data_IF_952891276591
#
_entry.id   IF_952891276591
#
_cell.length_a   1.000
_cell.length_b   1.000
_cell.length_c   1.000
_cell.angle_alpha   90.00
_cell.angle_beta   90.00
_cell.angle_gamma   90.00
#
_symmetry.space_group_name_H-M   'P 1'
#
loop_
_entity.id
_entity.type
_entity.pdbx_description
1 polymer ?
#
# COMPACT_ATOMS: atom_id res chain seq x y z
N UNK A 1 -2.63 11.65 -2.33
CA UNK A 1 -1.97 12.56 -1.03
C UNK A 1 -0.50 12.51 -0.65
N UNK A 2 -0.19 11.37 -0.32
CA UNK A 2 1.44 11.35 0.01
C UNK A 2 2.23 11.42 -1.45
N UNK A 3 1.96 11.31 -2.48
CA UNK A 3 2.36 11.77 -3.47
C UNK A 3 2.63 12.96 -4.04
N UNK A 4 0.87 13.54 -3.20
CA UNK A 4 1.08 15.72 -3.51
C UNK A 4 2.20 16.25 -2.07
N UNK A 5 2.53 15.51 -1.54
CA UNK A 5 3.34 16.18 -0.17
C UNK A 5 4.55 15.81 -0.79
N UNK A 6 4.77 14.60 -1.23
CA UNK A 6 5.89 14.68 -1.55
C UNK A 6 6.39 15.55 -2.54
N UNK A 7 5.77 15.82 -4.12
CA UNK A 7 5.96 16.83 -4.83
C UNK A 7 5.85 18.43 -4.27
N UNK A 8 5.26 18.90 -3.40
CA UNK A 8 5.47 20.03 -2.34
C UNK A 8 6.93 20.10 -1.91
N UNK A 9 7.01 19.40 -1.04
CA UNK A 9 8.47 19.64 -0.60
C UNK A 9 9.67 19.21 -1.33
N UNK A 10 9.50 18.60 -2.64
CA UNK A 10 10.56 18.51 -3.49
C UNK A 10 10.73 20.17 -4.24
N UNK A 11 9.40 20.22 -4.83
CA UNK A 11 9.65 21.77 -5.32
C UNK A 11 10.23 22.77 -4.91
N UNK A 12 9.46 23.01 -3.49
CA UNK A 12 9.93 24.02 -2.02
C UNK A 12 11.33 23.80 -1.83
N UNK A 13 12.03 22.71 -1.87
CA UNK A 13 12.87 22.92 -1.55
C UNK A 13 14.17 22.66 -2.59
N UNK A 14 14.18 22.07 -3.98
CA UNK A 14 14.22 22.70 -4.97
C UNK A 14 14.45 24.42 -5.11
N UNK A 15 13.33 25.18 -4.75
CA UNK A 15 13.29 26.89 -4.81
C UNK A 15 13.90 27.00 -3.86
N UNK A 16 14.26 26.95 -2.23
CA UNK A 16 14.73 27.51 -1.18
C UNK A 16 16.39 26.97 -1.52
N UNK A 17 17.04 26.11 -2.30
CA UNK A 17 18.48 25.99 -2.44
C UNK A 17 18.92 27.40 -3.64
N UNK A 18 17.82 27.60 -4.68
CA UNK A 18 18.02 28.41 -5.54
C UNK A 18 18.22 30.23 -4.75
N UNK A 19 17.17 30.12 -4.03
CA UNK A 19 17.23 30.95 -2.89
C UNK A 19 18.56 31.56 -2.22
N UNK A 20 19.15 30.73 -2.27
CA UNK A 20 20.29 30.66 -1.40
C UNK A 20 20.30 30.43 -0.15
N UNK A 21 19.29 29.93 0.46
CA UNK A 21 18.60 28.93 1.90
C UNK A 21 18.84 27.45 1.58
N UNK A 22 20.67 26.78 1.47
CA UNK A 22 21.00 25.98 1.42
C UNK A 22 20.47 25.07 2.59
N UNK A 23 20.46 24.97 3.68
CA UNK A 23 20.40 24.89 4.90
C UNK A 23 18.86 23.93 5.08
N UNK A 24 17.69 24.98 4.94
CA UNK A 24 16.07 24.62 4.77
C UNK A 24 15.84 23.23 3.09
N UNK A 25 16.84 24.67 2.19
CA UNK A 25 16.43 23.55 1.14
C UNK A 25 17.05 22.05 1.36
N UNK A 26 18.07 21.69 1.95
CA UNK A 26 18.66 20.46 2.08
C UNK A 26 17.89 19.88 2.85
N UNK A 27 16.53 20.42 4.15
CA UNK A 27 15.83 19.61 4.86
C UNK A 27 14.80 19.05 4.56
N UNK A 28 14.17 20.30 3.57
CA UNK A 28 13.10 19.69 2.45
C UNK A 28 12.98 18.83 1.60
N UNK A 29 14.29 18.57 1.03
CA UNK A 29 15.02 17.65 -0.17
C UNK A 29 15.35 16.32 0.47
N UNK A 30 15.52 16.25 2.28
CA UNK A 30 15.64 15.03 2.69
C UNK A 30 14.15 14.33 3.54
N UNK A 31 13.37 15.41 3.55
CA UNK A 31 11.86 14.81 3.66
C UNK A 31 11.08 14.70 2.55
N UNK A 32 11.56 14.86 1.04
CA UNK A 32 10.70 14.79 -0.17
C UNK A 32 11.46 13.03 -0.54
N UNK A 33 12.92 12.67 -0.24
CA UNK A 33 13.52 11.64 -0.10
C UNK A 33 13.07 10.42 0.53
N UNK A 34 12.74 10.92 1.54
CA UNK A 34 11.94 10.02 2.74
C UNK A 34 10.24 9.62 1.98
N UNK A 35 9.59 11.05 1.93
CA UNK A 35 8.52 10.52 1.17
C UNK A 35 8.29 9.56 0.04
N UNK A 36 9.41 10.10 -1.09
CA UNK A 36 9.67 8.93 -2.15
C UNK A 36 10.14 7.71 -1.80
N UNK A 37 10.77 7.46 -1.07
CA UNK A 37 10.96 5.92 -0.31
C UNK A 37 9.99 5.34 -0.06
N UNK A 38 9.17 5.64 0.80
CA UNK A 38 7.65 5.54 1.43
C UNK A 38 6.66 4.83 0.52
N UNK A 39 6.71 6.31 -0.78
CA UNK A 39 5.98 6.05 -1.82
C UNK A 39 6.23 4.68 -2.64
N UNK A 40 7.54 4.58 -2.66
CA UNK A 40 8.44 3.48 -3.55
C UNK A 40 7.88 1.95 -2.72
N UNK A 41 8.24 1.96 -1.36
CA UNK A 41 7.84 1.14 -0.67
C UNK A 41 6.36 0.43 -0.84
N UNK A 42 5.45 1.40 -0.94
CA UNK A 42 4.12 1.11 -0.78
C UNK A 42 3.46 0.41 -2.62
N UNK A 43 4.08 1.52 -3.56
CA UNK A 43 4.09 1.19 -4.62
C UNK A 43 4.47 -0.68 -5.32
N UNK A 44 5.50 -0.46 -4.68
CA UNK A 44 6.47 -2.32 -4.62
C UNK A 44 5.20 -3.33 -3.79
N UNK A 45 4.89 -3.17 -2.67
CA UNK A 45 3.97 -3.83 -1.54
C UNK A 45 2.62 -4.27 -2.82
N UNK A 46 1.98 -3.19 -3.37
CA UNK A 46 0.85 -3.26 -3.72
C UNK A 46 1.04 -3.35 -5.25
N UNK A 47 2.11 -3.57 -6.21
CA UNK A 47 2.39 -3.95 -7.27
C UNK A 47 2.46 -5.55 -6.90
N UNK A 48 3.44 -6.31 -5.50
CA UNK A 48 3.57 -7.54 -5.86
C UNK A 48 2.15 -8.33 -5.35
N UNK A 49 1.35 -7.56 -4.57
CA UNK A 49 0.23 -7.63 -4.11
C UNK A 49 -0.75 -8.30 -5.65
N UNK A 50 -0.96 -7.13 -6.58
CA UNK A 50 -1.86 -7.07 -7.63
C UNK A 50 -1.41 -8.17 -8.41
N UNK A 51 0.02 -8.34 -8.30
CA UNK A 51 0.27 -9.52 -8.85
C UNK A 51 0.19 -10.81 -8.94
N UNK A 52 -0.13 -11.35 -7.89
CA UNK A 52 -0.72 -12.38 -7.22
C UNK A 52 -2.19 -12.97 -7.34
N UNK A 53 -2.62 -11.36 -7.39
CA UNK A 53 -4.11 -11.96 -7.41
C UNK A 53 -4.38 -11.94 -8.95
N UNK A 54 -3.64 -10.93 -9.76
CA UNK A 54 -3.75 -11.39 -11.33
C UNK A 54 -3.68 -12.85 -11.62
N UNK A 55 -2.33 -13.03 -11.23
CA UNK A 55 -1.97 -14.85 -11.05
C UNK A 55 -3.44 -15.47 -10.83
N UNK A 56 -4.08 -14.99 -9.88
CA UNK A 56 -4.97 -16.15 -8.85
C UNK A 56 -5.97 -16.04 -9.80
N UNK A 57 -6.26 -14.90 -10.08
CA UNK A 57 -7.69 -15.23 -10.92
C UNK A 57 -7.30 -15.75 -12.49
N UNK A 58 -6.25 -15.93 -13.14
CA UNK A 58 -5.87 -16.12 -13.82
C UNK A 58 -5.64 -18.36 -14.11
N UNK A 59 -5.65 -18.27 -13.00
CA UNK A 59 -5.00 -20.02 -12.19
C UNK A 59 -6.23 -20.22 -11.36
N UNK A 60 -7.75 -19.49 -10.88
CA UNK A 60 -8.71 -20.02 -10.44
C UNK A 60 -9.06 -21.51 -10.68
N UNK A 61 -9.49 -21.82 -12.39
CA UNK A 61 -10.43 -23.07 -12.52
C UNK A 61 -8.78 -23.95 -12.30
N UNK A 62 -7.69 -23.69 -12.16
CA UNK A 62 -7.02 -24.96 -12.28
C UNK A 62 -6.78 -25.30 -11.01
N UNK A 63 -6.94 -24.01 -9.79
CA UNK A 63 -6.51 -24.57 -8.44
C UNK A 63 -7.86 -24.94 -7.50
N UNK A 64 -9.31 -24.70 -8.52
CA UNK A 64 -10.57 -25.37 -7.79
C UNK A 64 -10.66 -26.67 -8.48
N UNK A 65 -9.60 -27.38 -9.29
CA UNK A 65 -10.11 -28.69 -9.91
C UNK A 65 -8.56 -29.50 -8.67
N UNK A 66 -7.38 -28.61 -8.40
CA UNK A 66 -6.13 -29.46 -7.62
C UNK A 66 -5.64 -28.10 -6.77
N UNK A 67 -4.46 -27.60 -7.35
CA UNK A 67 -3.12 -27.06 -7.58
C UNK A 67 -2.77 -25.85 -8.28
N UNK A 68 -1.86 -25.30 -7.87
CA UNK A 68 -1.06 -24.85 -8.74
C UNK A 68 0.11 -24.32 -8.37
N UNK A 69 1.58 -23.65 -9.11
CA UNK A 69 2.32 -22.90 -8.45
C UNK A 69 2.61 -21.67 -8.48
N UNK A 70 2.68 -20.76 -7.29
CA UNK A 70 3.27 -19.84 -7.17
C UNK A 70 4.63 -19.54 -6.67
N UNK A 71 5.59 -18.59 -6.99
CA UNK A 71 6.93 -18.25 -6.83
C UNK A 71 7.59 -19.98 -6.18
N UNK A 72 7.40 -20.98 -7.02
CA UNK A 72 7.48 -22.48 -6.21
C UNK A 72 6.96 -22.88 -5.10
N UNK A 73 5.78 -22.52 -5.00
CA UNK A 73 5.17 -23.07 -3.96
C UNK A 73 3.79 -23.41 -4.29
N UNK A 74 3.04 -24.35 -3.38
CA UNK A 74 1.93 -25.09 -4.07
C UNK A 74 1.01 -24.19 -3.38
N UNK A 75 -0.02 -24.00 -4.20
CA UNK A 75 -1.18 -22.97 -4.13
C UNK A 75 -2.75 -23.88 -3.87
N UNK A 76 -3.07 -24.52 -3.30
CA UNK A 76 -4.46 -25.18 -3.54
C UNK A 76 -5.55 -23.97 -2.74
N UNK A 77 -6.55 -24.22 -2.70
CA UNK A 77 -8.04 -23.74 -1.91
C UNK A 77 -7.63 -23.49 -1.13
N UNK A 78 -7.17 -24.48 -0.49
CA UNK A 78 -7.22 -24.55 1.69
C UNK A 78 -6.03 -23.79 1.73
N UNK A 79 -5.18 -23.36 0.84
CA UNK A 79 -3.89 -22.89 1.31
C UNK A 79 -3.99 -21.10 2.17
N UNK A 80 -3.85 -21.18 2.76
CA UNK A 80 -4.01 -19.97 4.03
C UNK A 80 -2.98 -18.48 3.31
N UNK A 81 -3.63 -17.40 3.23
CA UNK A 81 -2.84 -16.24 3.31
C UNK A 81 -2.97 -15.00 4.29
N UNK A 82 -1.81 -14.39 4.13
CA UNK A 82 -1.91 -13.39 5.27
C UNK A 82 -1.77 -12.06 4.36
N UNK A 83 -2.14 -10.99 5.37
CA UNK A 83 -1.72 -9.67 4.78
C UNK A 83 -1.27 -9.07 6.24
N UNK A 84 -0.61 -7.95 6.44
CA UNK A 84 -0.24 -7.16 6.89
C UNK A 84 -1.01 -5.63 6.95
N UNK A 85 -1.10 -4.92 7.68
CA UNK A 85 -1.81 -3.37 7.50
C UNK A 85 -1.00 -2.38 8.44
N UNK A 86 -0.93 -1.49 7.65
CA UNK A 86 0.46 -0.39 7.97
C UNK A 86 -1.09 0.58 8.52
N UNK A 87 -0.96 1.77 9.06
CA UNK A 87 -1.66 2.71 9.37
C UNK A 87 -0.11 4.04 9.42
N UNK A 88 -0.81 4.86 8.46
CA UNK A 88 0.15 6.04 8.21
C UNK A 88 -0.83 7.46 8.38
N UNK A 89 -0.62 8.12 9.61
CA UNK A 89 -1.40 9.27 9.26
C UNK A 89 -0.54 10.63 9.70
N UNK A 90 -1.36 11.71 8.53
CA UNK A 90 -1.16 12.73 8.84
C UNK A 90 -2.16 14.05 9.15
N UNK A 91 -2.11 14.73 10.39
CA UNK A 91 -2.95 15.89 11.13
C UNK A 91 -4.42 15.40 10.73
N UNK A 92 -4.96 15.38 10.29
CA UNK A 92 -6.74 14.93 10.12
C UNK A 92 -6.82 13.74 9.32
N UNK A 93 -6.11 13.40 8.18
CA UNK A 93 -5.76 12.32 6.91
C UNK A 93 -4.56 11.19 7.41
N UNK A 94 -6.20 10.18 7.78
CA UNK A 94 -5.11 8.85 7.53
C UNK A 94 -5.28 7.94 6.50
N UNK A 95 -4.08 7.66 6.31
CA UNK A 95 -3.83 6.57 5.08
C UNK A 95 -3.95 5.00 5.66
N UNK A 96 -4.49 3.83 5.28
CA UNK A 96 -4.45 2.49 5.52
C UNK A 96 -3.77 1.62 4.20
N UNK A 97 -3.02 0.60 4.25
CA UNK A 97 -2.19 0.53 3.33
C UNK A 97 -1.80 -1.43 3.58
N UNK A 98 -2.22 -2.31 2.89
CA UNK A 98 -2.01 -3.94 3.02
C UNK A 98 -0.86 -4.03 2.45
N UNK A 99 -0.19 -5.03 2.90
CA UNK A 99 0.99 -5.91 2.17
C UNK A 99 0.89 -6.82 1.19
N UNK A 100 1.99 -7.29 0.59
CA UNK A 100 1.59 -8.66 -0.07
C UNK A 100 1.46 -9.43 0.58
N UNK A 101 0.11 -10.58 0.06
CA UNK A 101 -0.43 -11.46 0.29
C UNK A 101 1.08 -12.83 0.54
N UNK A 102 1.37 -12.67 1.63
CA UNK A 102 1.87 -13.77 2.51
C UNK A 102 1.32 -15.09 2.96
N UNK A 103 2.27 -16.68 2.63
CA UNK A 103 1.55 -17.76 2.58
C UNK A 103 2.22 -18.29 3.70
N UNK A 104 1.35 -18.44 4.89
CA UNK A 104 1.37 -18.94 5.69
C UNK A 104 2.21 -20.43 6.17
N UNK A 105 2.97 -20.22 6.94
CA UNK A 105 4.49 -20.71 6.93
C UNK A 105 5.92 -20.34 6.17
N UNK A 106 6.13 -19.63 5.56
CA UNK A 106 7.29 -18.56 5.03
C UNK A 106 7.25 -17.57 6.29
N UNK A 107 8.30 -17.71 6.62
CA UNK A 107 9.05 -16.66 7.65
C UNK A 107 8.54 -15.14 7.78
N UNK A 108 7.21 -14.60 8.25
CA UNK A 108 6.76 -13.51 8.00
C UNK A 108 6.77 -12.30 9.02
N UNK A 109 7.79 -12.76 9.84
CA UNK A 109 8.03 -12.11 10.99
C UNK A 109 8.98 -10.61 10.47
N UNK A 110 9.73 -10.54 9.66
CA UNK A 110 9.95 -9.45 8.97
C UNK A 110 9.09 -8.02 8.86
N UNK A 111 8.44 -9.13 7.92
CA UNK A 111 7.07 -8.38 7.14
C UNK A 111 6.03 -7.49 8.19
N UNK A 112 5.73 -8.63 9.35
CA UNK A 112 5.04 -7.99 10.26
C UNK A 112 5.88 -7.12 11.07
N UNK A 113 7.00 -7.20 11.29
CA UNK A 113 7.58 -6.20 12.51
C UNK A 113 7.71 -5.12 11.84
N UNK A 114 7.75 -4.97 10.50
CA UNK A 114 7.85 -3.44 10.00
C UNK A 114 6.92 -3.28 9.42
N UNK A 115 5.63 -3.51 9.11
CA UNK A 115 4.07 -3.01 9.46
C UNK A 115 4.06 -2.59 10.75
N UNK A 116 3.67 -3.66 11.99
CA UNK A 116 3.91 -2.47 12.99
C UNK A 116 4.66 -1.74 13.51
N UNK A 117 5.84 -1.34 13.52
CA UNK A 117 6.79 -0.52 13.46
C UNK A 117 6.51 0.99 12.93
N UNK A 118 6.07 1.01 11.57
CA UNK A 118 5.57 2.01 10.74
C UNK A 118 4.26 2.37 11.63
N UNK A 119 3.03 1.74 11.46
CA UNK A 119 2.23 2.16 12.37
C UNK A 119 2.32 2.77 13.83
N UNK A 120 3.32 2.10 14.45
CA UNK A 120 3.70 2.71 15.53
C UNK A 120 4.28 4.25 15.68
N UNK A 121 4.95 4.60 14.39
CA UNK A 121 6.29 5.36 13.89
C UNK A 121 5.55 7.04 13.75
N UNK A 122 4.24 6.06 12.50
CA UNK A 122 3.47 7.08 11.45
C UNK A 122 2.16 7.50 11.66
N UNK A 123 1.49 5.94 12.45
CA UNK A 123 0.30 6.38 12.57
C UNK A 123 -0.36 7.22 13.73
N UNK A 124 0.26 7.66 14.66
CA UNK A 124 -0.20 8.45 15.83
C UNK A 124 -0.70 9.95 15.28
N UNK A 125 -0.47 10.44 14.37
CA UNK A 125 0.32 12.11 13.78
C UNK A 125 -1.16 12.41 13.30
N UNK A 126 -2.18 11.77 13.34
CA UNK A 126 -4.03 11.80 12.88
C UNK A 126 -4.64 11.77 13.61
N UNK A 127 -5.29 13.11 14.40
CA UNK A 127 -6.21 13.14 15.09
C UNK A 127 -7.74 13.91 14.31
N UNK A 128 -8.41 12.76 14.70
CA UNK A 128 -8.91 12.11 15.85
C UNK A 128 -8.76 10.44 15.81
N UNK A 129 -8.68 9.92 14.15
CA UNK A 129 -8.83 8.79 13.42
C UNK A 129 -7.38 8.10 13.65
N UNK A 130 -5.94 8.63 14.04
CA UNK A 130 -4.86 7.95 13.60
C UNK A 130 -5.34 7.22 15.32
N UNK A 131 -5.57 8.01 16.03
CA UNK A 131 -5.54 7.09 17.39
C UNK A 131 -6.34 6.08 17.47
N UNK A 132 -7.31 6.11 17.04
CA UNK A 132 -7.99 4.80 17.13
C UNK A 132 -7.56 3.62 16.07
N UNK A 133 -7.46 3.99 14.60
CA UNK A 133 -6.69 2.51 13.78
C UNK A 133 -5.85 2.77 13.81
N UNK A 134 -4.69 2.94 14.56
CA UNK A 134 -2.99 2.54 14.84
C UNK A 134 -3.42 1.38 15.75
N UNK A 135 -3.85 1.76 17.18
CA UNK A 135 -3.95 0.75 17.57
C UNK A 135 -4.43 -0.77 17.63
N UNK A 136 -5.77 -0.71 16.11
CA UNK A 136 -6.60 -1.42 15.85
C UNK A 136 -5.81 -2.49 14.45
N UNK A 137 -4.72 -1.36 14.18
CA UNK A 137 -3.93 -2.55 13.21
C UNK A 137 -2.22 -2.81 13.42
N UNK A 138 -2.28 -2.11 14.86
CA UNK A 138 -1.01 -3.13 15.56
C UNK A 138 -1.76 -4.24 16.12
N UNK A 139 -3.10 -4.07 16.32
CA UNK A 139 -3.66 -5.25 17.57
C UNK A 139 -3.45 -6.27 16.58
N UNK A 140 -4.02 -6.22 15.24
CA UNK A 140 -4.27 -7.16 14.18
C UNK A 140 -3.34 -7.87 13.82
N UNK A 141 -2.32 -6.76 13.56
CA UNK A 141 -1.14 -7.10 13.09
C UNK A 141 -0.36 -8.32 13.97
N UNK A 142 -0.14 -7.85 15.12
CA UNK A 142 -0.18 -8.90 16.79
C UNK A 142 -0.24 -10.12 16.49
N UNK A 143 -1.94 -10.23 16.24
CA UNK A 143 -3.11 -11.31 16.34
C UNK A 143 -2.84 -12.38 14.85
N UNK A 144 -1.46 -12.15 14.10
CA UNK A 144 -1.31 -12.86 13.04
C UNK A 144 -1.63 -11.86 11.55
N UNK A 145 -2.09 -10.24 11.86
CA UNK A 145 -2.45 -10.17 10.21
C UNK A 145 -4.61 -10.36 9.78
N UNK A 146 -4.51 -10.12 8.67
CA UNK A 146 -5.52 -10.73 8.15
C UNK A 146 -5.13 -11.80 7.64
N UNK A 147 -5.83 -13.35 7.83
CA UNK A 147 -5.35 -14.74 7.70
C UNK A 147 -6.98 -15.05 6.60
N UNK A 148 -6.49 -15.34 5.54
CA UNK A 148 -8.06 -15.91 5.22
C UNK A 148 -7.07 -17.15 3.82
N UNK A 149 -8.41 -18.08 3.28
CA UNK A 149 -8.21 -18.78 2.16
C UNK A 149 -8.24 -18.50 1.42
N UNK A 150 -7.59 -19.03 -0.01
CA UNK A 150 -7.60 -19.10 -0.91
C UNK A 150 -9.25 -18.79 -1.92
N UNK A 151 -9.52 -19.94 -1.23
CA UNK A 151 -11.33 -20.30 -1.47
C UNK A 151 -11.72 -18.47 -1.07
N UNK A 152 -11.94 -18.28 -0.18
CA UNK A 152 -12.29 -17.22 0.52
C UNK A 152 -12.41 -15.70 -0.42
N UNK A 153 -10.55 -15.68 -0.83
CA UNK A 153 -10.28 -14.78 -1.39
C UNK A 153 -11.13 -14.91 -2.55
N UNK A 154 -11.13 -15.69 -3.78
CA UNK A 154 -11.87 -15.84 -4.67
C UNK A 154 -12.57 -14.67 -5.12
N UNK A 155 -14.49 -14.98 -4.47
CA UNK A 155 -15.09 -13.56 -4.73
C UNK A 155 -14.69 -12.21 -4.28
N UNK A 156 -13.89 -12.23 -3.86
CA UNK A 156 -13.09 -10.57 -3.33
C UNK A 156 -12.32 -10.26 -4.54
N UNK A 157 -11.62 -11.03 -5.37
CA UNK A 157 -10.10 -10.66 -6.65
C UNK A 157 -11.32 -9.36 -7.16
N UNK A 158 -12.49 -10.06 -8.11
CA UNK A 158 -12.70 -9.09 -8.79
C UNK A 158 -12.93 -7.47 -7.69
N UNK A 159 -13.52 -7.31 -6.86
CA UNK A 159 -13.73 -6.40 -6.01
C UNK A 159 -11.99 -5.43 -5.94
N UNK A 160 -11.03 -6.10 -5.14
CA UNK A 160 -9.71 -5.62 -5.17
C UNK A 160 -9.05 -5.38 -6.22
N UNK A 161 -9.01 -5.84 -7.75
CA UNK A 161 -8.67 -4.87 -8.93
C UNK A 161 -9.39 -4.52 -9.41
N UNK A 162 -11.15 -4.48 -9.50
CA UNK A 162 -11.88 -3.32 -10.24
C UNK A 162 -11.68 -2.04 -9.20
N UNK A 163 -11.58 -2.00 -7.82
CA UNK A 163 -11.25 -0.66 -7.06
C UNK A 163 -9.96 0.33 -8.16
N UNK A 164 -9.13 -0.42 -8.65
CA UNK A 164 -8.40 0.39 -9.16
C UNK A 164 -8.77 0.41 -10.48
N UNK A 165 -9.15 0.08 -11.50
CA UNK A 165 -9.84 0.13 -12.42
C UNK A 165 -10.94 1.71 -12.42
N UNK A 166 -11.56 1.45 -11.95
CA UNK A 166 -12.58 2.78 -11.49
C UNK A 166 -12.01 4.02 -10.99
N UNK A 167 -10.84 3.72 -10.26
CA UNK A 167 -10.10 5.22 -9.75
C UNK A 167 -9.17 5.74 -10.99
N UNK A 168 -8.42 4.39 -11.82
CA UNK A 168 -7.98 4.82 -13.11
C UNK A 168 -8.59 5.37 -14.26
N UNK A 169 -9.63 5.22 -14.65
CA UNK A 169 -10.82 5.54 -15.43
C UNK A 169 -11.35 6.69 -15.31
N UNK A 170 -11.46 7.38 -13.94
CA UNK A 170 -11.79 8.41 -13.22
C UNK A 170 -10.19 9.32 -13.41
N UNK A 171 -9.60 8.90 -13.50
CA UNK A 171 -8.33 9.69 -13.54
C UNK A 171 -8.21 10.46 -14.90
N UNK A 172 -8.14 9.67 -15.63
CA UNK A 172 -8.44 9.60 -17.17
C UNK A 172 -9.07 10.63 -17.84
N UNK A 173 -10.56 10.49 -17.10
CA UNK A 173 -11.65 11.21 -17.30
C UNK A 173 -11.17 12.56 -17.20
N UNK A 174 -11.04 12.93 -15.67
CA UNK A 174 -10.75 14.25 -15.23
C UNK A 174 -9.53 14.94 -15.65
N UNK A 175 -8.71 14.08 -16.49
CA UNK A 175 -7.66 14.64 -17.03
C UNK A 175 -7.87 14.85 -18.34
N UNK A 176 -8.35 14.18 -19.09
CA UNK A 176 -9.10 14.97 -20.66
C UNK A 176 -10.17 15.87 -20.59
N UNK A 177 -11.18 16.10 -19.30
CA UNK A 177 -11.85 17.00 -18.83
C UNK A 177 -10.94 18.15 -18.93
N UNK A 178 -10.38 18.35 -17.72
CA UNK A 178 -9.02 19.39 -17.96
C UNK A 178 -8.37 20.20 -18.96
N UNK A 179 -7.91 19.23 -19.56
CA UNK A 179 -6.93 19.27 -21.01
C UNK A 179 -8.30 20.11 -22.20
N UNK A 180 -9.50 20.21 -21.97
CA UNK A 180 -10.49 20.52 -22.94
C UNK A 180 -11.31 21.95 -22.30
N UNK A 181 -11.14 22.18 -21.26
CA UNK A 181 -11.35 23.53 -20.84
C UNK A 181 -9.51 24.02 -20.67
N UNK A 182 -8.91 23.99 -20.92
CA UNK A 182 -7.67 24.71 -21.22
C UNK A 182 -7.71 25.23 -22.78
N UNK A 183 -7.90 24.47 -23.37
CA UNK A 183 -8.09 25.19 -24.76
C UNK A 183 -9.52 25.90 -25.03
#
# INVERSE_FOLDING_TARGET
MIVLFFGIFAVAGIVHIFLGHFADGGLLLGVAAFLGFVIYFMGREAKERRAFLEWLKSKQPEIEKGWSYYRGQKITPQTEVTQYQACMSFLIITSRFRSRFLLVGRDPSFTRSTFILVSLLFGWWGFPWGFVFTPQAIYHNLRGGYCQTIAELFPKIDDELSGRKVSQKLSTVLANAKAEARG
#
